data_IF_652081782561
#
_entry.id   IF_652081782561
#
_cell.length_a   1.000
_cell.length_b   1.000
_cell.length_c   1.000
_cell.angle_alpha   90.00
_cell.angle_beta   90.00
_cell.angle_gamma   90.00
#
_symmetry.space_group_name_H-M   'P 1'
#
loop_
_entity.id
_entity.type
_entity.pdbx_description
1 polymer ?
#
# COMPACT_ATOMS: atom_id res chain seq x y z
N UNK A 1 -16.44 -67.08 -7.73
CA UNK A 1 -15.71 -66.09 -7.25
C UNK A 1 -15.75 -64.76 -7.63
N UNK A 2 -16.18 -63.74 -6.73
CA UNK A 2 -16.30 -62.59 -7.39
C UNK A 2 -15.04 -61.35 -6.86
N UNK A 3 -14.32 -61.23 -8.01
CA UNK A 3 -13.61 -60.11 -7.39
C UNK A 3 -13.48 -58.81 -7.25
N UNK A 4 -13.82 -58.28 -6.38
CA UNK A 4 -14.28 -56.98 -5.76
C UNK A 4 -12.65 -56.20 -5.25
N UNK A 5 -12.16 -55.24 -5.99
CA UNK A 5 -11.21 -54.83 -5.90
C UNK A 5 -11.33 -53.30 -4.90
N UNK A 6 -11.10 -53.78 -3.98
CA UNK A 6 -10.91 -52.29 -2.75
C UNK A 6 -10.06 -51.10 -3.19
N UNK A 7 -11.06 -50.04 -3.89
CA UNK A 7 -10.57 -49.00 -3.88
C UNK A 7 -9.84 -48.60 -2.61
N UNK A 8 -8.56 -48.15 -2.03
CA UNK A 8 -8.51 -47.35 -1.10
C UNK A 8 -7.95 -46.34 -1.29
N UNK A 9 -9.14 -45.32 -0.87
CA UNK A 9 -8.88 -44.07 -0.80
C UNK A 9 -8.30 -43.64 0.62
N UNK A 10 -6.88 -43.10 -0.06
CA UNK A 10 -5.92 -42.40 1.06
C UNK A 10 -6.35 -40.92 1.68
N UNK A 11 -7.30 -40.41 2.57
CA UNK A 11 -7.77 -39.20 3.27
C UNK A 11 -6.29 -38.38 2.81
N UNK A 12 -6.25 -37.66 2.27
CA UNK A 12 -5.30 -36.55 2.35
C UNK A 12 -5.69 -35.73 3.15
N UNK A 13 -5.28 -35.69 4.43
CA UNK A 13 -5.43 -34.84 5.63
C UNK A 13 -5.42 -33.21 4.96
N UNK A 14 -6.23 -32.80 4.31
CA UNK A 14 -5.82 -30.99 3.92
C UNK A 14 -6.46 -30.59 5.23
N UNK A 15 -5.60 -30.22 5.79
CA UNK A 15 -5.52 -29.14 7.00
C UNK A 15 -5.83 -27.83 6.27
N UNK A 16 -7.35 -27.51 6.07
CA UNK A 16 -7.13 -26.35 5.87
C UNK A 16 -7.57 -25.50 7.40
N UNK A 17 -6.58 -24.39 7.22
CA UNK A 17 -6.46 -23.52 7.98
C UNK A 17 -8.06 -22.81 8.24
N UNK A 18 -8.56 -23.59 9.41
CA UNK A 18 -9.81 -22.78 10.01
C UNK A 18 -9.91 -20.80 9.73
N UNK A 19 -9.97 -20.39 8.68
CA UNK A 19 -10.43 -18.79 8.60
C UNK A 19 -11.82 -19.19 9.59
N UNK A 20 -11.66 -18.24 10.15
CA UNK A 20 -12.71 -18.00 11.37
C UNK A 20 -12.78 -16.18 10.45
N UNK A 21 -13.98 -15.94 10.49
CA UNK A 21 -13.92 -14.46 9.41
C UNK A 21 -14.43 -13.59 10.94
N UNK A 22 -13.23 -13.25 11.27
CA UNK A 22 -13.28 -12.33 12.98
C UNK A 22 -13.82 -10.62 12.21
N UNK A 23 -14.78 -10.37 11.75
CA UNK A 23 -15.78 -9.34 11.81
C UNK A 23 -15.10 -8.76 13.34
N UNK A 24 -14.33 -7.76 13.26
CA UNK A 24 -13.83 -7.44 14.51
C UNK A 24 -14.00 -5.67 14.82
N UNK A 25 -14.49 -5.17 15.40
CA UNK A 25 -15.05 -3.29 15.70
C UNK A 25 -13.76 -3.17 16.79
N UNK A 26 -12.99 -2.14 16.65
CA UNK A 26 -11.89 -1.58 17.46
C UNK A 26 -12.41 -1.08 18.91
N UNK A 27 -11.44 -1.96 19.40
CA UNK A 27 -9.75 -1.23 20.46
C UNK A 27 -9.06 -2.56 20.92
N UNK A 28 -7.76 -2.05 20.46
CA UNK A 28 -6.88 -2.61 21.09
C UNK A 28 -5.67 -2.55 19.57
N UNK A 29 -5.10 -1.11 19.56
CA UNK A 29 -3.89 -1.41 18.57
C UNK A 29 -2.43 -1.93 18.07
N UNK A 30 -2.52 -3.07 19.00
CA UNK A 30 -1.06 -3.44 19.07
C UNK A 30 -1.10 -5.21 19.03
N UNK A 31 -1.90 -5.45 19.50
CA UNK A 31 -1.92 -7.23 19.75
C UNK A 31 -2.31 -8.01 18.48
N UNK A 32 -3.28 -7.45 18.29
CA UNK A 32 -4.32 -8.20 16.70
C UNK A 32 -3.43 -8.41 15.92
N UNK A 33 -2.59 -7.31 14.93
CA UNK A 33 -1.31 -6.88 14.00
C UNK A 33 -0.34 -8.28 13.88
N UNK A 34 0.08 -8.38 15.22
CA UNK A 34 1.01 -9.41 15.20
C UNK A 34 0.55 -10.76 15.14
N UNK A 35 -0.85 -10.81 15.61
CA UNK A 35 -1.57 -12.26 15.62
C UNK A 35 -2.38 -12.82 14.16
N UNK A 36 -2.34 -11.66 13.16
CA UNK A 36 -2.26 -11.77 11.84
C UNK A 36 -1.17 -12.04 10.91
N UNK A 37 -0.47 -11.29 11.02
CA UNK A 37 1.02 -11.79 10.76
C UNK A 37 1.61 -12.77 10.89
N UNK A 38 1.64 -13.44 12.27
CA UNK A 38 2.26 -14.87 12.32
C UNK A 38 1.79 -15.77 11.59
N UNK A 39 0.81 -16.04 11.09
CA UNK A 39 0.46 -17.37 10.24
C UNK A 39 0.90 -17.30 8.91
N UNK A 40 1.87 -16.25 7.99
CA UNK A 40 2.14 -16.02 7.23
C UNK A 40 3.40 -15.99 7.34
N UNK A 41 4.02 -15.54 8.35
CA UNK A 41 5.35 -15.16 8.51
C UNK A 41 6.24 -16.03 9.28
N UNK A 42 5.72 -16.63 10.01
CA UNK A 42 6.25 -17.78 10.78
C UNK A 42 6.08 -18.97 10.65
N UNK A 43 6.79 -20.22 11.08
CA UNK A 43 6.63 -21.62 10.75
C UNK A 43 6.81 -22.30 9.60
N UNK A 44 6.12 -23.14 9.09
CA UNK A 44 6.23 -23.64 8.14
C UNK A 44 5.42 -23.01 6.93
N UNK A 45 4.52 -22.28 7.24
CA UNK A 45 3.67 -21.36 6.22
C UNK A 45 4.57 -19.98 5.72
N UNK A 46 5.30 -19.37 6.63
CA UNK A 46 6.57 -18.36 6.68
C UNK A 46 7.26 -18.76 5.75
N UNK A 47 8.24 -20.47 5.94
CA UNK A 47 8.77 -20.56 4.77
C UNK A 47 8.71 -20.55 3.60
N UNK A 48 7.40 -21.09 3.40
CA UNK A 48 6.84 -21.18 2.24
C UNK A 48 6.69 -20.18 1.46
N UNK A 49 5.97 -19.44 2.24
CA UNK A 49 5.65 -17.61 1.53
C UNK A 49 7.02 -17.06 1.64
N UNK A 50 8.22 -17.05 2.29
CA UNK A 50 9.70 -16.26 1.63
C UNK A 50 10.04 -16.64 1.20
N UNK A 51 10.50 -15.92 0.19
CA UNK A 51 11.81 -16.36 -0.50
C UNK A 51 13.64 -15.64 -0.08
N UNK A 52 14.27 -15.79 0.69
CA UNK A 52 15.16 -15.47 0.91
C UNK A 52 15.97 -14.43 -0.44
N UNK A 53 16.57 -15.04 -1.09
CA UNK A 53 17.18 -14.69 -2.26
C UNK A 53 16.72 -13.49 -2.87
N UNK A 54 15.42 -13.86 -2.99
CA UNK A 54 14.83 -11.95 -3.80
C UNK A 54 14.13 -11.53 -2.74
N UNK A 55 14.52 -11.66 -1.14
CA UNK A 55 13.46 -11.25 -0.28
C UNK A 55 12.19 -10.81 -0.27
N UNK A 56 11.39 -11.86 -1.19
CA UNK A 56 10.17 -11.94 -1.12
C UNK A 56 8.61 -12.21 -0.64
N UNK A 57 7.87 -11.53 -0.12
CA UNK A 57 6.97 -12.52 0.51
C UNK A 57 5.46 -12.89 -0.20
N UNK A 58 5.38 -13.89 -0.53
CA UNK A 58 4.70 -14.58 -1.55
C UNK A 58 2.99 -14.84 -0.95
N UNK A 59 2.17 -13.76 -0.86
CA UNK A 59 1.27 -14.12 -0.43
C UNK A 59 0.22 -14.75 -1.56
N UNK A 60 0.45 -14.76 -2.82
CA UNK A 60 -0.88 -14.88 -3.89
C UNK A 60 -1.38 -16.15 -3.79
N UNK A 61 -0.76 -17.35 -3.07
CA UNK A 61 -1.50 -18.54 -2.82
C UNK A 61 -2.53 -18.78 -1.46
N UNK A 62 -2.66 -17.21 -1.10
CA UNK A 62 -3.28 -17.43 0.34
C UNK A 62 -4.54 -16.87 -0.07
N UNK A 63 -6.05 -17.00 0.66
CA UNK A 63 -7.55 -16.97 -0.05
C UNK A 63 -7.37 -15.73 1.32
N UNK A 64 -7.31 -14.51 1.12
CA UNK A 64 -7.38 -13.36 2.16
C UNK A 64 -8.49 -12.25 1.09
N UNK A 65 -9.46 -12.08 2.33
CA UNK A 65 -10.37 -10.93 1.69
C UNK A 65 -9.42 -9.32 2.09
N UNK A 66 -9.24 -9.30 3.28
CA UNK A 66 -8.33 -8.50 4.31
C UNK A 66 -7.13 -8.81 5.04
N UNK A 67 -6.42 -7.72 4.40
CA UNK A 67 -5.16 -7.45 5.42
C UNK A 67 -5.30 -6.61 6.09
N UNK A 68 -5.30 -6.50 7.50
CA UNK A 68 -5.80 -6.08 8.42
C UNK A 68 -4.72 -4.68 9.04
N UNK A 69 -5.33 -3.64 9.69
CA UNK A 69 -4.10 -2.66 10.21
C UNK A 69 -3.11 -3.07 10.93
N UNK A 70 -2.41 -2.61 10.22
CA UNK A 70 -0.54 -2.29 10.58
C UNK A 70 0.27 -4.14 10.38
N UNK A 71 -1.09 -5.00 10.38
CA UNK A 71 -0.34 -6.08 10.32
C UNK A 71 0.84 -6.76 9.65
N UNK A 72 1.67 -6.26 8.56
CA UNK A 72 2.71 -6.29 8.49
C UNK A 72 3.60 -5.53 8.37
N UNK A 73 3.35 -4.07 8.83
CA UNK A 73 4.33 -3.15 9.03
C UNK A 73 5.48 -3.27 10.22
N UNK A 74 6.62 -2.63 9.37
CA UNK A 74 8.17 -2.81 10.08
C UNK A 74 8.04 -3.21 11.23
N UNK A 75 7.25 -1.70 11.97
CA UNK A 75 6.93 -1.91 13.47
C UNK A 75 6.44 -3.38 14.21
N UNK A 76 5.09 -4.00 13.18
CA UNK A 76 4.68 -5.39 13.61
C UNK A 76 5.62 -6.26 13.70
N UNK A 77 5.99 -6.38 12.41
CA UNK A 77 6.91 -7.70 11.99
C UNK A 77 8.52 -7.35 13.04
N UNK A 78 9.21 -6.66 12.71
CA UNK A 78 9.81 -6.58 14.53
C UNK A 78 9.44 -7.27 15.50
N UNK A 79 8.58 -6.59 16.49
CA UNK A 79 7.94 -6.86 17.72
C UNK A 79 7.36 -8.27 17.65
N UNK A 80 7.01 -8.84 16.36
CA UNK A 80 6.67 -10.18 16.37
C UNK A 80 7.69 -10.76 16.31
N UNK A 81 8.79 -11.29 15.75
CA UNK A 81 10.27 -11.27 15.53
C UNK A 81 10.87 -11.42 16.86
N UNK A 82 10.92 -10.28 17.56
CA UNK A 82 11.57 -10.49 18.02
C UNK A 82 10.97 -10.88 20.19
N UNK A 83 9.70 -11.22 19.80
CA UNK A 83 9.41 -11.86 20.64
C UNK A 83 9.23 -13.21 20.97
N UNK A 84 9.38 -13.96 19.58
CA UNK A 84 9.60 -15.65 19.09
C UNK A 84 11.10 -15.73 19.46
N UNK A 85 12.27 -14.81 19.37
CA UNK A 85 13.69 -15.03 19.23
C UNK A 85 13.97 -15.21 20.71
N UNK A 86 13.16 -14.91 21.59
CA UNK A 86 13.30 -14.49 22.94
C UNK A 86 13.14 -15.68 23.81
N UNK A 87 12.53 -16.83 23.01
CA UNK A 87 12.61 -18.31 23.89
C UNK A 87 13.76 -19.25 22.93
N UNK A 88 14.17 -19.82 24.21
CA UNK A 88 15.63 -20.28 24.60
C UNK A 88 15.41 -22.15 23.85
N UNK A 89 14.20 -22.26 23.11
CA UNK A 89 13.34 -23.58 22.27
C UNK A 89 12.45 -22.86 21.48
N UNK A 90 12.45 -22.15 20.45
CA UNK A 90 11.01 -22.05 19.53
C UNK A 90 10.40 -23.16 19.20
N UNK A 91 8.73 -23.35 19.43
CA UNK A 91 8.17 -24.04 18.42
C UNK A 91 8.60 -23.91 17.26
N UNK A 92 8.60 -25.25 16.36
CA UNK A 92 8.81 -25.13 15.01
C UNK A 92 7.82 -24.14 13.96
N UNK A 93 6.34 -23.97 14.94
CA UNK A 93 5.82 -22.94 14.55
C UNK A 93 5.71 -21.46 14.49
N UNK A 94 6.78 -21.36 15.70
CA UNK A 94 7.42 -19.78 16.19
C UNK A 94 8.36 -19.41 15.58
N UNK A 95 9.42 -20.52 14.87
CA UNK A 95 10.53 -19.83 13.92
C UNK A 95 10.07 -19.12 12.91
N UNK A 96 10.85 -18.03 12.80
CA UNK A 96 10.70 -16.97 11.91
C UNK A 96 11.91 -17.21 10.48
N UNK A 97 11.45 -17.71 9.41
CA UNK A 97 12.11 -17.76 7.79
C UNK A 97 13.81 -17.50 8.07
N UNK A 98 14.92 -18.08 7.70
CA UNK A 98 16.06 -17.79 7.51
C UNK A 98 15.96 -16.32 6.98
N UNK A 99 16.88 -15.39 7.36
CA UNK A 99 17.26 -14.26 6.33
C UNK A 99 15.87 -13.18 6.92
N UNK A 100 14.65 -13.40 6.68
CA UNK A 100 13.44 -12.51 6.90
C UNK A 100 13.84 -11.16 7.58
N UNK A 101 14.93 -11.32 9.00
CA UNK A 101 14.70 -10.66 9.87
C UNK A 101 16.13 -10.22 9.95
N UNK A 102 16.89 -8.63 10.58
CA UNK A 102 18.05 -8.96 10.23
C UNK A 102 18.10 -7.80 12.19
N UNK A 103 18.40 -8.51 13.17
CA UNK A 103 17.94 -8.32 14.11
C UNK A 103 19.12 -6.66 15.01
N UNK A 104 20.23 -6.94 14.36
CA UNK A 104 21.25 -5.91 14.22
C UNK A 104 20.77 -4.59 13.84
N UNK A 105 20.22 -4.88 12.74
CA UNK A 105 20.26 -3.41 11.90
C UNK A 105 18.58 -3.01 12.43
N UNK A 106 18.09 -3.94 13.12
CA UNK A 106 16.50 -3.47 13.56
C UNK A 106 15.65 -3.42 12.08
N UNK A 107 15.84 -4.03 11.11
CA UNK A 107 15.81 -4.13 9.32
C UNK A 107 14.80 -5.45 9.12
N UNK A 108 13.55 -5.46 8.75
CA UNK A 108 12.65 -6.74 7.63
C UNK A 108 13.80 -6.78 6.59
N UNK A 109 13.67 -7.92 6.14
CA UNK A 109 13.99 -7.99 4.61
C UNK A 109 13.11 -8.85 3.96
N UNK A 110 12.16 -7.70 3.67
CA UNK A 110 10.67 -7.72 2.46
C UNK A 110 11.28 -6.63 1.72
N UNK A 111 11.49 -6.88 0.88
CA UNK A 111 11.55 -6.29 -0.63
C UNK A 111 10.13 -5.99 -1.59
N UNK A 112 9.84 -7.14 -2.06
CA UNK A 112 9.03 -7.37 -2.89
C UNK A 112 7.60 -8.15 -2.03
N UNK A 113 6.45 -7.77 -2.49
CA UNK A 113 4.93 -8.58 -1.97
C UNK A 113 4.80 -9.10 -3.23
N UNK A 114 3.91 -9.76 -3.35
CA UNK A 114 3.03 -10.49 -4.33
C UNK A 114 1.64 -10.84 -3.48
N UNK A 115 0.50 -9.97 -3.68
CA UNK A 115 -0.88 -10.11 -3.10
C UNK A 115 -1.80 -10.81 -3.65
N UNK A 116 -2.79 -11.56 -2.90
CA UNK A 116 -3.83 -12.87 -3.31
C UNK A 116 -4.91 -11.99 -4.14
N UNK A 117 -5.51 -12.68 -5.47
CA UNK A 117 -6.09 -12.20 -6.41
C UNK A 117 -7.55 -11.88 -5.12
N UNK A 118 -8.10 -12.93 -4.29
CA UNK A 118 -9.09 -12.73 -3.66
C UNK A 118 -9.11 -11.35 -2.34
N UNK A 119 -8.21 -10.45 -2.36
CA UNK A 119 -8.03 -9.56 -1.90
C UNK A 119 -8.67 -8.46 -1.99
N UNK A 120 -9.62 -7.74 -1.16
CA UNK A 120 -10.48 -6.85 -1.39
C UNK A 120 -10.38 -5.75 -0.37
N UNK A 121 -9.14 -5.41 0.35
CA UNK A 121 -9.04 -4.41 1.51
C UNK A 121 -7.46 -4.61 1.63
N UNK A 122 -6.77 -3.83 1.93
CA UNK A 122 -5.49 -3.59 2.49
C UNK A 122 -6.22 -2.17 3.95
N UNK A 123 -5.78 -2.98 4.94
CA UNK A 123 -5.86 -1.69 5.93
C UNK A 123 -4.91 -0.68 6.29
N UNK A 124 -5.50 0.36 6.89
CA UNK A 124 -4.60 1.43 7.63
C UNK A 124 -2.94 0.85 7.81
N UNK A 125 -1.84 1.40 7.16
CA UNK A 125 -0.81 1.47 7.85
C UNK A 125 0.02 -0.61 7.10
N UNK A 126 -0.98 -1.36 6.74
CA UNK A 126 -0.79 -2.25 6.64
C UNK A 126 0.83 -2.53 6.66
N UNK A 127 1.39 -2.18 5.29
CA UNK A 127 2.68 -2.65 5.32
C UNK A 127 3.83 -0.86 5.21
N UNK A 128 3.55 -0.44 6.10
CA UNK A 128 4.34 0.65 6.56
C UNK A 128 6.14 0.60 6.41
N UNK A 129 6.40 1.58 6.20
CA UNK A 129 7.92 1.31 6.90
C UNK A 129 8.34 0.15 6.22
N UNK A 130 8.07 -1.20 5.56
CA UNK A 130 8.91 -1.94 4.94
C UNK A 130 9.86 -2.16 4.16
N UNK A 131 10.28 -1.17 3.51
CA UNK A 131 11.01 -0.80 2.64
C UNK A 131 11.01 -1.63 1.41
N UNK A 132 9.82 -1.86 1.21
CA UNK A 132 8.98 -2.46 -0.18
C UNK A 132 9.97 -2.12 -1.46
N UNK A 133 10.38 -2.01 -2.15
CA UNK A 133 10.36 -1.87 -3.57
C UNK A 133 9.86 -2.49 -4.66
N UNK A 134 9.14 -3.28 -4.25
CA UNK A 134 7.77 -3.52 -5.12
C UNK A 134 6.64 -4.16 -5.05
N UNK A 135 5.10 -3.72 -5.22
CA UNK A 135 4.10 -4.40 -4.81
C UNK A 135 3.49 -5.04 -5.93
N UNK A 136 3.12 -6.37 -6.04
CA UNK A 136 2.91 -7.09 -7.50
C UNK A 136 0.91 -7.53 -7.28
N UNK A 137 0.01 -7.19 -7.72
CA UNK A 137 -1.09 -8.14 -7.93
C UNK A 137 -1.31 -8.74 -8.99
N UNK A 138 -2.00 -9.55 -9.04
CA UNK A 138 -2.73 -10.33 -9.85
C UNK A 138 -3.97 -9.50 -10.68
N UNK A 139 -3.16 -8.28 -12.01
CA UNK A 139 -4.31 -7.33 -12.42
C UNK A 139 -5.36 -7.76 -13.04
N UNK A 140 -5.50 -8.84 -13.68
CA UNK A 140 -6.26 -9.47 -14.42
C UNK A 140 -7.41 -10.25 -13.32
N UNK A 141 -7.37 -10.52 -12.54
CA UNK A 141 -8.21 -11.55 -11.53
C UNK A 141 -8.35 -10.89 -10.28
N UNK A 142 -7.81 -9.63 -10.18
CA UNK A 142 -7.69 -8.85 -8.39
C UNK A 142 -9.16 -8.19 -7.84
N UNK A 143 -9.80 -8.65 -6.92
CA UNK A 143 -10.79 -8.00 -6.54
C UNK A 143 -10.49 -7.17 -5.36
N UNK A 144 -9.40 -6.28 -5.30
CA UNK A 144 -9.35 -5.27 -4.60
C UNK A 144 -9.94 -3.73 -4.78
N UNK A 145 -10.51 -3.34 -3.98
CA UNK A 145 -11.60 -2.43 -3.98
C UNK A 145 -10.97 -0.90 -3.48
N UNK A 146 -10.34 -1.45 -2.22
CA UNK A 146 -9.80 -0.29 -0.98
C UNK A 146 -8.70 -0.46 -0.71
N UNK A 147 -7.68 0.94 -0.42
CA UNK A 147 -6.25 0.82 -0.14
C UNK A 147 -6.69 2.14 1.10
N UNK A 148 -6.24 1.28 2.15
CA UNK A 148 -6.61 2.26 3.78
C UNK A 148 -5.41 3.52 3.77
N UNK A 149 -5.77 4.19 5.00
CA UNK A 149 -4.56 5.21 5.32
C UNK A 149 -3.14 4.64 5.54
N UNK A 150 -1.76 5.41 4.95
CA UNK A 150 -0.69 5.01 5.31
C UNK A 150 -0.27 3.49 5.02
N UNK A 151 -1.44 2.77 3.97
CA UNK A 151 -0.87 0.93 3.82
C UNK A 151 -0.09 1.20 3.57
N UNK A 152 0.99 1.59 2.20
CA UNK A 152 2.54 1.31 1.70
C UNK A 152 3.07 2.82 2.17
N UNK A 153 2.83 3.34 3.00
CA UNK A 153 3.35 4.58 3.29
C UNK A 153 5.48 4.20 4.07
N UNK A 154 5.74 5.47 3.67
CA UNK A 154 7.10 5.15 4.15
C UNK A 154 8.16 3.75 3.42
N UNK A 155 7.90 3.60 2.42
CA UNK A 155 8.66 2.39 1.44
C UNK A 155 9.27 3.37 0.77
N UNK A 156 10.14 2.35 -0.49
CA UNK A 156 11.19 2.74 -1.42
C UNK A 156 10.42 2.37 -3.22
N UNK A 157 9.01 1.98 -3.11
CA UNK A 157 8.27 1.79 -4.41
C UNK A 157 8.88 2.82 -5.19
N UNK A 158 8.93 1.88 -6.47
CA UNK A 158 9.26 2.74 -7.59
C UNK A 158 8.43 3.00 -8.85
N UNK A 159 7.49 2.29 -8.73
CA UNK A 159 6.11 1.88 -9.54
C UNK A 159 5.36 0.57 -8.90
N UNK A 160 4.23 1.42 -9.59
CA UNK A 160 2.94 0.92 -8.80
C UNK A 160 1.51 1.01 -10.02
N UNK A 161 1.18 -0.60 -10.07
CA UNK A 161 0.19 -0.75 -11.03
C UNK A 161 -1.12 -1.43 -10.21
N UNK A 162 -1.79 -0.69 -10.11
CA UNK A 162 -3.26 -0.94 -9.05
C UNK A 162 -4.11 -1.92 -10.17
N UNK A 163 -4.53 -2.63 -9.85
CA UNK A 163 -5.74 -3.20 -10.19
C UNK A 163 -7.30 -1.99 -10.66
N UNK A 164 -7.80 -2.62 -11.76
CA UNK A 164 -9.22 -1.70 -12.26
C UNK A 164 -9.72 -1.30 -11.50
N UNK A 165 -10.22 -2.29 -10.14
CA UNK A 165 -11.22 -2.27 -9.39
C UNK A 165 -10.83 -1.51 -8.38
N UNK A 166 -9.65 -1.04 -8.28
CA UNK A 166 -9.53 -0.25 -7.20
C UNK A 166 -10.40 1.39 -7.56
N UNK A 167 -11.53 1.86 -6.11
CA UNK A 167 -12.00 2.92 -6.27
C UNK A 167 -11.77 3.88 -5.35
N UNK A 168 -10.89 3.27 -4.09
CA UNK A 168 -10.74 4.12 -3.15
C UNK A 168 -9.43 3.92 -2.54
N UNK A 169 -8.66 5.06 -2.87
CA UNK A 169 -7.26 5.35 -2.34
C UNK A 169 -7.12 6.19 -0.96
N UNK A 170 -6.82 5.77 0.09
CA UNK A 170 -6.90 6.86 1.34
C UNK A 170 -6.06 7.89 1.72
N UNK A 171 -5.78 8.41 2.79
CA UNK A 171 -5.20 9.75 3.48
C UNK A 171 -3.46 8.98 3.07
N UNK A 172 -1.97 9.34 2.83
CA UNK A 172 -1.23 9.33 2.52
C UNK A 172 -0.75 7.51 2.30
N UNK A 173 -1.81 6.79 1.85
CA UNK A 173 -1.38 5.82 1.07
C UNK A 173 -0.16 5.09 0.43
N UNK A 174 0.27 6.04 -0.31
CA UNK A 174 1.83 6.16 -0.96
C UNK A 174 2.36 6.89 -0.70
N UNK A 175 2.85 7.44 0.15
CA UNK A 175 3.17 8.81 1.42
C UNK A 175 4.85 8.60 1.15
N UNK A 176 5.39 9.73 1.02
CA UNK A 176 7.36 8.80 1.13
C UNK A 176 7.88 7.61 0.44
N UNK A 177 7.38 7.41 -0.73
CA UNK A 177 7.70 6.25 -1.67
C UNK A 177 9.08 7.31 -2.97
N UNK A 178 9.26 5.84 -3.59
CA UNK A 178 10.17 6.49 -4.92
C UNK A 178 9.10 6.47 -6.56
N UNK A 179 7.84 6.53 -6.20
CA UNK A 179 7.34 6.24 -7.23
C UNK A 179 7.26 7.23 -8.53
N UNK A 180 7.71 6.93 -9.57
CA UNK A 180 7.48 7.33 -10.60
C UNK A 180 6.37 7.32 -11.43
N UNK A 181 5.95 6.26 -11.77
CA UNK A 181 4.72 5.99 -12.36
C UNK A 181 3.66 5.25 -11.57
N UNK A 182 2.28 5.43 -12.23
CA UNK A 182 0.96 5.19 -11.32
C UNK A 182 -0.23 5.17 -12.10
N UNK A 183 -0.87 3.80 -12.65
CA UNK A 183 -2.08 3.84 -13.30
C UNK A 183 -3.49 4.58 -13.41
N UNK A 184 -3.62 6.06 -12.35
CA UNK A 184 -4.34 6.06 -12.55
C UNK A 184 -5.79 6.57 -13.50
N UNK A 185 -5.21 6.53 -14.77
CA UNK A 185 -5.68 6.72 -16.03
C UNK A 185 -6.55 5.45 -16.15
N UNK A 186 -6.40 4.30 -15.72
CA UNK A 186 -7.15 2.83 -15.68
C UNK A 186 -8.12 2.99 -14.82
N UNK A 187 -8.26 3.66 -13.43
CA UNK A 187 -8.99 3.28 -12.37
C UNK A 187 -10.29 4.12 -12.64
N UNK A 188 -11.24 3.56 -13.53
CA UNK A 188 -12.53 4.67 -13.67
C UNK A 188 -12.95 5.05 -12.71
N UNK A 189 -13.28 3.81 -11.68
CA UNK A 189 -14.24 4.40 -10.41
C UNK A 189 -13.25 5.23 -8.96
N UNK A 190 -12.20 5.76 -9.48
CA UNK A 190 -11.21 6.59 -8.32
C UNK A 190 -11.41 7.70 -8.74
N UNK A 191 -11.92 8.77 -8.20
CA UNK A 191 -12.14 10.13 -7.74
C UNK A 191 -12.12 10.62 -7.50
N UNK A 192 -10.76 10.07 -6.51
CA UNK A 192 -10.08 11.33 -5.67
C UNK A 192 -8.99 11.11 -4.71
N UNK A 193 -8.31 12.12 -5.66
CA UNK A 193 -7.19 12.17 -4.61
C UNK A 193 -6.80 12.43 -3.15
N UNK A 194 -6.69 11.78 -1.97
CA UNK A 194 -6.76 12.31 -0.84
C UNK A 194 -5.42 12.87 0.10
N UNK A 195 -6.06 13.21 0.76
CA UNK A 195 -4.87 14.20 1.59
C UNK A 195 -3.32 13.56 1.45
N UNK A 196 -2.39 14.21 0.74
CA UNK A 196 -0.87 13.93 0.73
C UNK A 196 -0.77 12.28 0.52
N UNK A 197 -1.49 11.50 -0.46
CA UNK A 197 -2.04 10.40 -0.88
C UNK A 197 -0.29 9.62 -2.02
N UNK A 198 0.14 10.55 -2.53
CA UNK A 198 1.13 10.64 -3.16
C UNK A 198 2.45 11.13 -3.07
N UNK A 199 2.32 12.01 -1.62
CA UNK A 199 2.99 13.01 -1.44
C UNK A 199 4.66 12.22 -1.32
N UNK A 200 5.40 13.11 -1.27
CA UNK A 200 6.63 12.78 -1.62
C UNK A 200 7.05 11.60 -2.28
N UNK A 201 7.60 11.85 -3.55
CA UNK A 201 7.69 10.66 -4.53
C UNK A 201 8.13 11.11 -5.79
N UNK A 202 8.25 10.66 -6.82
CA UNK A 202 9.25 11.14 -8.30
C UNK A 202 8.35 11.24 -9.09
N UNK A 203 7.00 11.10 -8.73
CA UNK A 203 5.88 11.54 -10.21
C UNK A 203 6.36 13.07 -10.95
N UNK A 204 6.74 12.79 -12.26
CA UNK A 204 7.12 14.12 -13.06
C UNK A 204 5.59 14.58 -14.16
N UNK A 205 4.93 13.33 -14.31
CA UNK A 205 3.32 13.52 -14.94
C UNK A 205 2.61 12.87 -14.28
N UNK A 206 1.40 12.69 -14.47
CA UNK A 206 -0.03 12.31 -13.98
C UNK A 206 -1.18 12.30 -14.60
N UNK A 207 -1.50 11.70 -15.21
CA UNK A 207 -2.99 11.17 -15.83
C UNK A 207 -4.33 11.28 -14.93
N UNK A 208 -4.74 12.79 -14.84
CA UNK A 208 -5.98 12.63 -13.82
C UNK A 208 -7.32 12.65 -14.17
N UNK A 209 -7.34 12.07 -15.43
CA UNK A 209 -8.33 12.36 -16.65
C UNK A 209 -9.87 12.01 -15.84
N UNK A 210 -9.94 10.96 -14.58
CA UNK A 210 -10.87 10.11 -13.81
C UNK A 210 -10.77 10.74 -12.33
N UNK A 211 -10.13 11.82 -12.21
CA UNK A 211 -10.24 12.37 -10.76
C UNK A 211 -10.59 13.24 -10.98
N UNK A 212 -12.24 13.66 -9.95
CA UNK A 212 -12.98 15.10 -9.61
C UNK A 212 -12.35 16.07 -8.77
N UNK A 213 -11.69 15.63 -7.59
CA UNK A 213 -11.43 15.86 -6.44
C UNK A 213 -9.73 15.70 -6.16
N UNK A 214 -8.93 16.85 -5.50
CA UNK A 214 -7.36 16.86 -5.39
C UNK A 214 -7.77 17.46 -3.76
N UNK A 215 -7.35 17.05 -3.12
CA UNK A 215 -7.39 17.42 -1.51
C UNK A 215 -5.97 17.75 -0.86
N UNK A 216 -5.57 18.41 0.24
CA UNK A 216 -4.43 19.15 0.42
C UNK A 216 -3.01 17.98 0.52
N UNK A 217 -1.59 18.30 -0.11
CA UNK A 217 -0.96 18.13 -0.43
C UNK A 217 -0.81 17.04 -0.93
N UNK A 218 -1.58 16.67 -1.67
CA UNK A 218 -1.93 15.14 -2.64
C UNK A 218 -1.00 14.57 -3.45
N UNK A 219 -0.33 15.75 -4.34
CA UNK A 219 0.79 15.90 -5.14
C UNK A 219 2.28 16.53 -4.80
N UNK A 220 2.12 16.58 -3.49
CA UNK A 220 3.56 17.63 -3.26
C UNK A 220 4.40 16.87 -2.70
N UNK A 221 5.93 17.47 -2.64
CA UNK A 221 7.05 16.98 -3.00
C UNK A 221 7.45 15.40 -4.10
N UNK A 222 6.68 16.05 -5.55
CA UNK A 222 6.74 15.19 -6.65
C UNK A 222 7.82 16.26 -7.53
N UNK A 223 7.92 15.69 -8.56
CA UNK A 223 9.07 16.40 -9.84
C UNK A 223 8.44 16.84 -10.34
N UNK A 224 7.04 17.53 -10.79
CA UNK A 224 6.30 17.79 -11.78
C UNK A 224 7.19 19.30 -11.88
N UNK A 225 7.40 19.63 -13.60
CA UNK A 225 7.21 21.13 -13.93
C UNK A 225 6.42 22.05 -14.20
N UNK A 226 5.14 21.03 -14.97
CA UNK A 226 3.75 21.45 -15.32
C UNK A 226 3.09 20.08 -15.15
N UNK A 227 1.47 21.01 -14.90
CA UNK A 227 0.72 19.70 -14.87
C UNK A 227 -0.47 20.35 -15.27
N UNK A 228 -1.43 19.72 -16.05
CA UNK A 228 -2.94 20.46 -16.97
C UNK A 228 -3.94 19.67 -15.40
N UNK A 229 -4.58 20.16 -15.48
CA UNK A 229 -6.13 19.93 -14.63
C UNK A 229 -7.14 20.00 -15.46
N UNK A 230 -7.99 18.80 -16.07
CA UNK A 230 -9.19 18.76 -16.86
C UNK A 230 -10.27 19.51 -16.52
N UNK A 231 -11.24 19.48 -17.56
CA UNK A 231 -12.40 20.65 -17.93
C UNK A 231 -13.26 20.44 -16.57
N UNK A 232 -13.60 18.89 -16.49
CA UNK A 232 -14.53 17.85 -15.48
C UNK A 232 -13.74 17.89 -14.29
N UNK A 233 -12.81 18.59 -13.60
CA UNK A 233 -11.99 18.62 -12.42
C UNK A 233 -13.41 19.32 -11.62
N UNK A 234 -13.86 18.99 -10.02
CA UNK A 234 -14.54 20.47 -9.63
C UNK A 234 -14.63 20.82 -7.97
N UNK A 235 -13.17 19.66 -7.88
CA UNK A 235 -12.68 20.16 -5.90
C UNK A 235 -11.35 20.29 -6.08
N UNK A 236 -10.61 21.29 -5.99
CA UNK A 236 -9.02 21.11 -6.17
C UNK A 236 -8.55 22.27 -4.87
N UNK A 237 -7.91 21.62 -4.12
CA UNK A 237 -7.70 22.47 -2.61
C UNK A 237 -6.35 23.36 -3.35
N UNK A 238 -6.31 24.28 -2.38
CA UNK A 238 -5.44 25.44 -3.10
C UNK A 238 -3.73 24.97 -2.47
N UNK A 239 -3.63 23.80 -1.69
CA UNK A 239 -2.77 23.48 -0.92
C UNK A 239 -2.28 22.08 -2.02
N UNK A 240 -2.78 21.55 -2.97
CA UNK A 240 -2.28 20.21 -3.64
C UNK A 240 -0.74 20.17 -3.75
N UNK A 241 0.14 20.96 -4.08
CA UNK A 241 1.43 20.85 -3.58
C UNK A 241 2.11 21.43 -2.40
N UNK A 242 1.33 21.81 -1.37
CA UNK A 242 1.61 22.22 -0.16
C UNK A 242 2.82 21.50 0.87
N UNK A 243 3.96 21.99 1.03
CA UNK A 243 4.17 21.24 1.91
C UNK A 243 5.14 22.05 2.76
N UNK A 244 4.75 21.81 4.57
CA UNK A 244 5.20 22.57 5.73
C UNK A 244 6.63 21.74 6.27
N UNK A 245 7.64 22.56 5.42
CA UNK A 245 9.29 22.18 5.13
C UNK A 245 9.88 23.64 4.13
N UNK A 246 11.54 23.18 4.84
CA UNK A 246 12.27 24.00 3.84
C UNK A 246 12.18 24.01 2.29
N UNK A 247 11.83 24.84 1.40
CA UNK A 247 11.73 25.39 0.16
C UNK A 247 12.76 25.53 -0.95
N UNK A 248 13.87 25.25 0.00
CA UNK A 248 15.43 25.56 -0.92
C UNK A 248 15.10 24.79 -2.42
N UNK A 249 15.44 25.66 -3.41
CA UNK A 249 15.11 24.77 -4.56
C UNK A 249 14.43 24.05 -4.79
N UNK A 250 13.01 24.26 -4.71
CA UNK A 250 11.68 23.85 -5.11
C UNK A 250 11.17 24.96 -5.89
N UNK A 251 11.34 24.58 -7.36
CA UNK A 251 10.64 25.69 -8.45
C UNK A 251 9.29 25.38 -8.21
N UNK A 252 7.65 26.80 -8.50
CA UNK A 252 6.39 26.68 -8.62
C UNK A 252 6.24 25.28 -9.94
N UNK A 253 5.52 25.05 -9.82
CA UNK A 253 4.78 23.89 -10.74
C UNK A 253 4.00 25.15 -11.75
N UNK A 254 4.37 24.80 -13.11
CA UNK A 254 3.34 25.61 -14.11
C UNK A 254 1.77 24.92 -14.21
N UNK A 255 0.87 25.11 -13.42
CA UNK A 255 -0.71 24.83 -13.63
C UNK A 255 -1.36 24.82 -14.66
N UNK A 256 -1.88 24.17 -15.69
CA UNK A 256 -2.68 24.95 -17.11
C UNK A 256 -4.14 24.13 -15.80
N UNK A 257 -5.12 24.92 -16.03
CA UNK A 257 -6.40 24.37 -15.47
C UNK A 257 -7.54 25.06 -15.73
N UNK A 258 -8.38 23.27 -16.97
CA UNK A 258 -9.25 23.90 -17.73
C UNK A 258 -10.73 24.51 -17.09
N UNK A 259 -10.82 23.93 -16.12
CA UNK A 259 -12.13 24.34 -15.35
C UNK A 259 -12.06 25.52 -14.74
N UNK A 260 -12.45 26.59 -15.55
CA UNK A 260 -12.79 28.26 -15.32
C UNK A 260 -13.02 28.58 -13.48
N UNK A 261 -13.83 27.96 -12.86
CA UNK A 261 -14.15 28.13 -11.28
C UNK A 261 -12.94 27.42 -10.58
N UNK A 262 -12.45 26.62 -10.89
CA UNK A 262 -10.80 26.32 -10.49
C UNK A 262 -10.01 26.44 -10.41
N UNK A 263 -10.05 27.79 -11.63
CA UNK A 263 -8.47 28.02 -12.10
C UNK A 263 -9.19 29.53 -11.33
N UNK A 264 -10.54 30.16 -11.26
CA UNK A 264 -10.30 31.44 -10.81
C UNK A 264 -10.17 31.03 -9.08
N UNK A 265 -11.15 30.07 -8.34
CA UNK A 265 -10.36 29.56 -7.28
C UNK A 265 -9.09 30.08 -6.85
N UNK A 266 -8.23 29.17 -7.51
CA UNK A 266 -7.08 29.02 -7.08
C UNK A 266 -5.70 30.22 -7.63
N UNK A 267 -6.21 30.95 -8.11
CA UNK A 267 -5.80 32.46 -8.66
C UNK A 267 -6.02 33.33 -7.45
N UNK A 268 -7.06 33.49 -7.04
CA UNK A 268 -7.69 34.38 -5.67
C UNK A 268 -6.76 33.50 -4.75
N UNK A 269 -6.63 32.09 -4.05
CA UNK A 269 -5.49 32.07 -3.55
C UNK A 269 -4.00 32.25 -3.22
N UNK A 270 -3.33 32.35 -4.73
CA UNK A 270 -1.69 33.10 -5.07
C UNK A 270 -2.12 34.20 -4.36
N UNK A 271 -2.95 35.29 -4.34
CA UNK A 271 -2.93 36.07 -3.88
C UNK A 271 -3.10 36.60 -2.30
N UNK A 272 -3.28 35.64 -1.31
CA UNK A 272 -3.87 35.35 -0.21
C UNK A 272 -2.23 34.58 0.43
N UNK A 273 -1.94 33.65 -0.73
CA UNK A 273 -0.48 32.85 0.03
C UNK A 273 0.59 32.76 -0.95
N UNK A 274 1.58 33.43 -0.60
CA UNK A 274 2.36 33.33 -1.40
C UNK A 274 3.37 31.91 -1.48
N UNK A 275 3.20 31.41 -0.28
CA UNK A 275 3.36 30.19 -0.01
C UNK A 275 2.68 28.80 -1.05
N UNK A 276 2.12 28.90 -1.73
CA UNK A 276 2.26 27.90 -2.60
C UNK A 276 2.62 27.43 -3.43
N UNK A 277 2.86 26.43 -3.92
CA UNK A 277 4.13 26.10 -4.96
C UNK A 277 3.55 25.68 -6.27
N UNK A 278 3.00 26.67 -6.82
CA UNK A 278 2.65 26.62 -8.11
C UNK A 278 1.99 28.05 -8.95
N UNK A 279 2.17 28.43 -10.47
CA UNK A 279 1.70 29.08 -11.11
C UNK A 279 0.64 28.92 -11.77
N UNK A 280 -0.06 30.10 -11.62
CA UNK A 280 -1.40 29.89 -13.55
C UNK A 280 -0.98 29.82 -14.80
N UNK A 281 -1.10 29.18 -15.77
CA UNK A 281 -0.99 29.72 -16.82
C UNK A 281 -2.14 29.85 -17.66
#
# INVERSE_FOLDING_TARGET
MKNTKKLFLTLASVSIPLITTISVVSCGSKEYANEFSKDFVLGPAGRDNYNRETQTLDLSKTNLDIIPQAAFSAKALLSLFSKTVASTNPKPEFVAPDGIVNFKETKINIKKIILPASLKVIGKAAFEGLGLEEVQFDISSSNLTKIESEAFANNKISKIILPISVNSIEEKAFYNNQISFINLNELKDLKKLSVGVLANNKLNNIDLKNINTIEDSALALNEFKDLELHKDISIVSEKLFFFNGNKDNIMPINLVVKNEDVKKQLTEALTKNSELNYIIK
#
